data_IF_568782763373
#
_entry.id   IF_568782763373
#
_cell.length_a   1.000
_cell.length_b   1.000
_cell.length_c   1.000
_cell.angle_alpha   90.00
_cell.angle_beta   90.00
_cell.angle_gamma   90.00
#
_symmetry.space_group_name_H-M   'P 1'
#
loop_
_entity.id
_entity.type
_entity.pdbx_description
1 polymer ?
#
# COMPACT_ATOMS: atom_id res chain seq x y z
N UNK A 1 3.13 14.78 6.57
CA UNK A 1 3.01 13.58 5.16
C UNK A 1 2.17 12.87 6.07
N UNK A 2 1.01 12.09 5.05
CA UNK A 2 -0.05 11.50 5.45
C UNK A 2 -0.11 10.33 4.40
N UNK A 3 0.03 9.41 5.13
CA UNK A 3 -0.50 7.05 4.12
C UNK A 3 -1.32 6.95 4.72
N UNK A 4 -1.91 6.34 3.88
CA UNK A 4 -3.53 5.96 3.98
C UNK A 4 -3.46 4.33 3.58
N UNK A 5 -4.33 3.61 4.37
CA UNK A 5 -4.10 1.98 3.71
C UNK A 5 -5.55 1.56 3.80
N UNK A 6 -6.21 0.84 2.81
CA UNK A 6 -7.71 0.63 2.94
C UNK A 6 -7.38 -0.68 2.12
N UNK A 7 -8.16 -1.62 2.66
CA UNK A 7 -8.90 -3.05 1.95
C UNK A 7 -9.52 -2.64 1.04
N UNK A 8 -9.71 -3.55 -0.53
CA UNK A 8 -10.83 -3.18 -1.19
C UNK A 8 -11.12 -4.40 -2.26
N UNK A 9 -12.45 -4.68 -2.08
CA UNK A 9 -12.99 -5.80 -2.98
C UNK A 9 -12.89 -5.94 -4.44
N UNK A 10 -11.88 -6.46 -5.07
CA UNK A 10 -11.96 -6.54 -6.76
C UNK A 10 -11.98 -7.35 -7.60
N UNK A 11 -11.99 -7.63 -8.95
CA UNK A 11 -12.07 -8.79 -9.81
C UNK A 11 -10.98 -8.41 -10.15
N UNK A 12 -10.01 -9.86 -10.02
CA UNK A 12 -8.65 -9.80 -10.93
C UNK A 12 -8.98 -11.40 -11.35
N UNK A 13 -8.71 -10.90 -13.06
CA UNK A 13 -8.75 -12.41 -13.72
C UNK A 13 -10.10 -13.08 -13.84
N UNK A 14 -11.38 -12.37 -13.45
CA UNK A 14 -12.63 -13.10 -13.59
C UNK A 14 -13.20 -13.78 -12.09
N UNK A 15 -12.24 -13.47 -11.21
CA UNK A 15 -12.62 -13.89 -10.14
C UNK A 15 -12.08 -12.57 -8.79
N UNK A 16 -12.97 -12.69 -8.08
CA UNK A 16 -13.44 -11.88 -6.72
C UNK A 16 -12.30 -11.73 -5.91
N UNK A 17 -10.98 -11.34 -5.49
CA UNK A 17 -10.25 -11.27 -5.07
C UNK A 17 -10.01 -10.06 -3.79
N UNK A 18 -9.22 -10.38 -2.83
CA UNK A 18 -8.71 -8.75 -1.90
C UNK A 18 -7.31 -8.49 -2.09
N UNK A 19 -7.45 -7.47 -2.24
CA UNK A 19 -6.75 -6.14 -2.12
C UNK A 19 -6.20 -5.63 -1.20
N UNK A 20 -5.12 -5.22 -0.98
CA UNK A 20 -4.68 -4.24 -0.40
C UNK A 20 -3.83 -2.83 -1.50
N UNK A 21 -4.62 -1.88 -0.60
CA UNK A 21 -3.91 -0.19 -1.34
C UNK A 21 -3.26 0.39 -0.61
N UNK A 22 -1.99 0.94 -0.14
CA UNK A 22 -1.70 1.57 -0.03
C UNK A 22 -1.44 3.14 -0.84
N UNK A 23 -1.61 4.66 -0.18
CA UNK A 23 -1.39 5.55 -1.13
C UNK A 23 -0.78 6.60 0.09
N UNK A 24 0.22 7.09 -0.57
CA UNK A 24 1.49 8.08 0.10
C UNK A 24 1.14 9.24 -1.09
N UNK A 25 0.95 10.74 -0.20
CA UNK A 25 1.25 11.88 -0.94
C UNK A 25 2.53 12.69 -0.09
N UNK A 26 3.41 12.88 -1.31
CA UNK A 26 4.40 13.67 -0.78
C UNK A 26 4.46 14.91 -1.64
N UNK A 27 5.09 15.86 -1.47
CA UNK A 27 5.21 17.55 -1.56
C UNK A 27 4.72 17.64 -3.93
N UNK A 28 5.90 16.39 -3.98
CA UNK A 28 6.53 16.48 -5.50
C UNK A 28 5.88 15.60 -6.03
N UNK A 29 5.12 14.56 -5.52
CA UNK A 29 4.72 13.13 -6.14
C UNK A 29 3.60 12.02 -5.04
N UNK A 30 2.98 11.55 -5.86
CA UNK A 30 1.68 10.38 -5.28
C UNK A 30 2.17 9.06 -5.56
N UNK A 31 2.46 8.31 -4.39
CA UNK A 31 2.81 6.88 -4.57
C UNK A 31 1.37 6.18 -4.26
N UNK A 32 1.19 5.13 -5.43
CA UNK A 32 -0.16 3.83 -4.91
C UNK A 32 0.83 2.81 -5.22
N UNK A 33 0.74 1.70 -4.30
CA UNK A 33 0.43 0.55 -4.28
C UNK A 33 -0.24 -0.05 -4.18
N UNK A 34 -0.49 -1.46 -5.04
CA UNK A 34 -1.51 -2.45 -5.16
C UNK A 34 -1.11 -3.63 -4.68
N UNK A 35 -1.26 -4.60 -3.80
CA UNK A 35 -1.17 -5.75 -3.81
C UNK A 35 -2.02 -6.76 -3.80
N UNK A 36 -2.18 -7.75 -4.32
CA UNK A 36 -3.06 -8.64 -4.61
C UNK A 36 -2.62 -10.26 -5.00
N UNK A 37 -3.18 -11.26 -4.80
CA UNK A 37 -3.13 -12.30 -5.23
C UNK A 37 -2.19 -13.01 -4.13
N UNK A 38 -2.99 -12.66 -2.90
CA UNK A 38 -1.64 -12.91 -1.39
C UNK A 38 -2.83 -13.55 -0.47
N UNK A 39 -2.56 -14.46 -0.20
CA UNK A 39 -3.65 -14.92 1.23
C UNK A 39 -4.27 -13.32 2.02
N UNK A 40 -5.34 -13.28 2.83
CA UNK A 40 -5.82 -12.23 3.65
C UNK A 40 -4.64 -12.33 4.66
N UNK A 41 -4.27 -13.25 5.45
CA UNK A 41 -3.15 -13.31 6.75
C UNK A 41 -1.97 -12.17 5.84
N UNK A 42 -1.78 -12.28 4.47
CA UNK A 42 -0.26 -11.89 4.15
C UNK A 42 -0.90 -10.48 3.91
N UNK A 43 -2.30 -10.15 3.63
CA UNK A 43 -2.40 -8.54 3.22
C UNK A 43 -2.42 -7.63 4.35
N UNK A 44 -2.64 -8.98 5.63
CA UNK A 44 -2.54 -8.17 6.95
C UNK A 44 -0.94 -7.99 7.68
N UNK A 45 -0.21 -8.79 7.45
CA UNK A 45 1.18 -8.45 7.70
C UNK A 45 1.67 -7.71 6.75
N UNK A 46 1.70 -7.23 5.46
CA UNK A 46 1.96 -6.39 4.58
C UNK A 46 1.38 -4.97 5.29
N UNK A 47 0.36 -4.97 5.64
CA UNK A 47 -0.44 -3.64 5.96
C UNK A 47 0.44 -3.19 7.35
N UNK A 48 0.60 -4.67 8.42
CA UNK A 48 0.98 -4.23 9.56
C UNK A 48 2.49 -3.31 10.09
N UNK A 49 3.04 -3.93 8.40
CA UNK A 49 4.80 -3.78 8.54
C UNK A 49 4.52 -2.19 8.07
N UNK A 50 3.86 -2.31 6.84
CA UNK A 50 3.83 -0.65 6.27
C UNK A 50 3.17 0.85 7.69
N UNK A 51 2.74 0.45 8.17
CA UNK A 51 2.36 1.27 9.63
C UNK A 51 2.91 0.77 10.34
N UNK A 52 4.14 -0.32 10.70
CA UNK A 52 4.62 0.50 11.88
C UNK A 52 6.04 0.95 11.70
N UNK A 53 6.62 -0.03 10.03
CA UNK A 53 7.99 0.94 9.89
C UNK A 53 7.34 2.14 9.67
N UNK A 54 8.83 3.20 9.41
CA UNK A 54 8.67 4.28 8.91
C UNK A 54 8.83 4.59 7.72
N UNK A 55 7.76 3.72 6.82
CA UNK A 55 7.70 3.26 5.12
C UNK A 55 7.64 5.03 4.73
N UNK A 56 6.25 5.28 4.71
CA UNK A 56 6.51 6.97 4.40
C UNK A 56 7.82 7.69 4.10
N UNK A 57 8.56 7.82 5.47
CA UNK A 57 9.56 8.07 5.46
C UNK A 57 10.74 7.83 4.93
N UNK A 58 10.69 6.58 4.61
CA UNK A 58 12.16 5.41 3.92
C UNK A 58 11.58 6.06 2.53
N UNK A 59 10.76 6.15 2.34
CA UNK A 59 10.33 6.24 0.85
C UNK A 59 10.72 7.65 0.43
N UNK A 60 10.14 8.53 1.42
CA UNK A 60 10.53 9.84 0.86
C UNK A 60 11.65 10.10 0.58
N UNK A 61 12.53 9.42 1.38
CA UNK A 61 14.32 9.50 0.90
C UNK A 61 14.71 9.09 -0.73
N UNK A 62 14.17 8.90 -1.65
CA UNK A 62 13.99 8.06 -2.64
C UNK A 62 13.41 9.25 -3.54
N UNK A 63 12.46 10.17 -3.28
CA UNK A 63 11.31 10.81 -4.03
C UNK A 63 12.05 12.54 -4.07
N UNK A 64 13.28 12.53 -3.32
CA UNK A 64 13.23 13.79 -2.89
C UNK A 64 14.97 14.61 -3.31
N UNK A 65 15.18 14.04 -4.49
CA UNK A 65 16.05 14.68 -5.63
C UNK A 65 15.80 16.21 -5.75
#
# INVERSE_FOLDING_TARGET
>A
MKGYIWYHKGIQFGSESDFLVYQAQYPSSKVVMVFSDVTMHHLQNIANNLMRSNFPKALASRFSD
#
